data_IF_392870543409
#
_entry.id   IF_392870543409
#
_cell.length_a   1.000
_cell.length_b   1.000
_cell.length_c   1.000
_cell.angle_alpha   90.00
_cell.angle_beta   90.00
_cell.angle_gamma   90.00
#
_symmetry.space_group_name_H-M   'P 1'
#
loop_
_entity.id
_entity.type
_entity.pdbx_description
1 polymer ?
#
# COMPACT_ATOMS: atom_id res chain seq x y z
N UNK A 1 -23.57 -21.01 6.81
CA UNK A 1 -22.26 -21.08 7.52
C UNK A 1 -21.53 -19.73 7.81
N UNK A 2 -21.09 -19.77 8.99
CA UNK A 2 -20.80 -18.39 9.57
C UNK A 2 -19.46 -17.35 8.92
N UNK A 3 -20.22 -16.28 8.42
CA UNK A 3 -19.51 -15.11 8.43
C UNK A 3 -18.37 -14.47 9.37
N UNK A 4 -17.52 -15.26 9.61
CA UNK A 4 -16.30 -14.51 10.36
C UNK A 4 -16.01 -12.89 10.16
N UNK A 5 -17.11 -12.35 10.60
CA UNK A 5 -16.61 -10.78 10.45
C UNK A 5 -15.66 -10.34 11.15
N UNK A 6 -14.32 -10.17 10.78
CA UNK A 6 -13.36 -9.80 11.64
C UNK A 6 -13.83 -8.11 11.47
N UNK A 7 -14.34 -7.46 12.99
CA UNK A 7 -14.68 -6.39 13.34
C UNK A 7 -13.35 -5.73 13.26
N UNK A 8 -13.08 -4.93 12.34
CA UNK A 8 -11.78 -4.01 12.65
C UNK A 8 -12.30 -2.72 13.50
N UNK A 9 -11.30 -2.55 14.45
CA UNK A 9 -11.49 -1.58 15.51
C UNK A 9 -12.15 -0.51 14.97
N UNK A 10 -12.67 0.89 15.20
CA UNK A 10 -13.50 1.60 15.34
C UNK A 10 -12.87 3.27 14.71
N UNK A 11 -11.33 2.72 14.32
CA UNK A 11 -10.77 3.56 13.75
C UNK A 11 -10.76 3.66 12.10
N UNK A 12 -11.59 2.79 11.33
CA UNK A 12 -11.65 2.66 10.09
C UNK A 12 -11.50 4.60 9.34
N UNK A 13 -11.02 4.61 8.72
CA UNK A 13 -11.35 6.12 7.74
C UNK A 13 -12.70 6.09 7.19
N UNK A 14 -13.64 6.91 7.30
CA UNK A 14 -14.92 6.67 6.41
C UNK A 14 -14.61 6.65 5.26
N UNK A 15 -15.34 5.93 4.42
CA UNK A 15 -15.07 5.74 3.02
C UNK A 15 -15.14 6.71 2.66
N UNK A 16 -14.15 7.45 0.96
CA UNK A 16 -14.38 8.29 0.76
C UNK A 16 -15.30 8.72 -0.20
N UNK A 17 -16.01 9.48 -0.22
CA UNK A 17 -17.52 9.72 -1.56
C UNK A 17 -16.52 9.46 -2.72
N UNK A 18 -17.43 8.43 -3.41
CA UNK A 18 -16.69 7.97 -4.57
C UNK A 18 -16.33 6.28 -4.82
N UNK A 19 -16.09 5.79 -6.00
CA UNK A 19 -15.36 4.37 -6.11
C UNK A 19 -13.98 4.42 -5.58
N UNK A 20 -13.87 5.14 -4.83
CA UNK A 20 -12.28 5.07 -3.70
C UNK A 20 -12.53 3.56 -2.95
N UNK A 21 -11.52 2.84 -2.86
CA UNK A 21 -11.14 1.31 -2.18
C UNK A 21 -10.13 1.73 -0.93
N UNK A 22 -10.31 1.25 0.19
CA UNK A 22 -9.64 1.62 1.88
C UNK A 22 -8.37 0.19 1.45
N UNK A 23 -6.86 0.86 0.89
CA UNK A 23 -6.38 -0.08 1.08
C UNK A 23 -5.63 -0.03 2.60
N UNK A 24 -5.75 -1.03 3.14
CA UNK A 24 -4.97 -1.77 4.82
C UNK A 24 -3.61 -1.87 4.35
N UNK A 25 -2.82 -1.21 5.12
CA UNK A 25 -1.41 -1.49 5.47
C UNK A 25 -0.49 -0.96 6.62
N UNK A 26 0.63 -1.63 6.29
CA UNK A 26 1.49 -0.97 7.53
C UNK A 26 2.19 0.20 7.07
N UNK A 27 2.63 0.90 8.08
CA UNK A 27 3.15 2.40 7.76
C UNK A 27 5.12 2.19 8.32
N UNK A 28 5.97 1.85 7.43
CA UNK A 28 7.51 1.76 8.53
C UNK A 28 7.84 3.37 8.00
N UNK A 29 8.61 3.75 9.42
CA UNK A 29 10.05 5.10 9.38
C UNK A 29 10.92 4.56 9.29
N UNK A 30 11.77 5.14 8.46
CA UNK A 30 13.38 4.83 8.29
C UNK A 30 14.33 5.87 9.10
N UNK A 31 14.95 5.61 9.81
CA UNK A 31 15.78 6.63 10.77
C UNK A 31 17.09 7.32 10.02
N UNK A 32 17.63 6.51 8.59
CA UNK A 32 18.19 6.99 7.85
C UNK A 32 17.65 7.05 6.31
N UNK A 33 17.30 7.25 5.56
CA UNK A 33 15.86 7.40 4.52
C UNK A 33 17.43 7.06 3.55
N UNK A 34 18.92 7.65 3.13
CA UNK A 34 19.65 7.94 2.64
C UNK A 34 20.12 6.57 2.63
N UNK A 35 20.13 5.69 3.49
CA UNK A 35 21.16 4.17 4.14
C UNK A 35 19.84 3.67 3.58
N UNK A 36 18.96 3.55 4.26
CA UNK A 36 17.91 2.09 4.56
C UNK A 36 16.97 2.17 2.93
N UNK A 37 16.84 3.30 1.97
CA UNK A 37 15.82 2.99 1.11
C UNK A 37 17.18 2.52 -0.08
N UNK A 38 17.80 2.50 -0.28
CA UNK A 38 19.13 2.06 -1.43
C UNK A 38 18.84 0.49 -1.13
N UNK A 39 18.78 0.20 -0.48
CA UNK A 39 18.73 -1.84 -0.25
C UNK A 39 17.51 -1.86 -0.50
N UNK A 40 16.26 -1.54 -0.07
CA UNK A 40 14.69 -1.93 -0.87
C UNK A 40 14.88 -1.59 -2.23
N UNK A 41 15.25 -0.48 -2.96
CA UNK A 41 15.39 -0.01 -3.94
C UNK A 41 15.95 -1.19 -5.13
N UNK A 42 16.87 -1.91 -4.80
CA UNK A 42 17.64 -2.47 -5.46
C UNK A 42 16.84 -3.96 -5.73
N UNK A 43 16.02 -4.05 -4.54
CA UNK A 43 15.37 -6.03 -4.33
C UNK A 43 13.85 -5.31 -5.19
N UNK A 44 13.76 -4.83 -5.32
CA UNK A 44 12.52 -4.22 -6.60
C UNK A 44 13.17 -3.67 -7.84
N UNK A 45 14.27 -3.82 -7.77
CA UNK A 45 15.42 -2.84 -9.13
C UNK A 45 14.84 -1.49 -9.21
N UNK A 46 14.37 -0.64 -8.86
CA UNK A 46 13.88 0.61 -8.84
C UNK A 46 15.12 1.10 -9.00
N UNK A 47 15.10 2.50 -10.27
CA UNK A 47 15.71 3.07 -10.72
C UNK A 47 14.98 3.91 -11.22
N UNK A 48 15.30 5.44 -10.10
CA UNK A 48 14.43 6.72 -10.61
C UNK A 48 14.97 7.35 -11.88
N UNK A 49 16.35 7.20 -12.53
CA UNK A 49 16.69 7.14 -13.73
C UNK A 49 16.89 5.91 -14.99
N UNK A 50 16.27 5.37 -14.82
CA UNK A 50 16.57 4.10 -15.66
C UNK A 50 15.13 3.45 -15.98
N UNK A 51 15.17 2.29 -16.84
CA UNK A 51 14.23 1.07 -17.11
C UNK A 51 13.59 0.63 -15.66
N UNK A 52 12.52 0.87 -14.48
CA UNK A 52 11.82 0.12 -13.80
C UNK A 52 10.65 0.14 -13.92
N UNK A 53 10.12 -1.17 -13.61
CA UNK A 53 8.20 -1.29 -13.34
C UNK A 53 7.93 -0.92 -12.33
N UNK A 54 8.67 0.09 -11.31
CA UNK A 54 8.03 0.52 -10.50
C UNK A 54 8.29 2.17 -10.40
N UNK A 55 7.44 3.07 -9.70
CA UNK A 55 7.32 4.34 -9.41
C UNK A 55 6.98 4.49 -8.21
N UNK A 56 8.07 5.84 -7.65
CA UNK A 56 8.21 5.87 -6.33
C UNK A 56 6.60 7.13 -6.55
N UNK A 57 5.67 7.17 -5.68
CA UNK A 57 4.53 8.29 -5.38
C UNK A 57 4.56 8.24 -3.97
N UNK A 58 4.32 9.92 -3.84
CA UNK A 58 3.73 10.08 -2.50
C UNK A 58 1.93 10.57 -2.56
N UNK A 59 1.64 9.65 -1.25
CA UNK A 59 0.54 9.19 -0.79
C UNK A 59 0.09 10.36 0.20
N UNK A 60 -1.30 10.62 0.41
CA UNK A 60 -1.77 10.79 2.03
C UNK A 60 -2.36 9.30 2.44
N UNK A 61 -2.31 9.20 3.47
CA UNK A 61 -2.31 7.89 4.50
C UNK A 61 -3.04 8.59 6.01
N UNK A 62 -4.01 7.98 6.16
CA UNK A 62 -4.34 8.20 7.43
C UNK A 62 -4.32 6.90 8.70
N UNK A 63 -3.08 7.54 9.41
CA UNK A 63 -2.72 6.91 10.95
C UNK A 63 -3.28 7.52 12.08
N UNK A 64 -4.15 6.52 13.10
CA UNK A 64 -4.53 6.87 14.28
C UNK A 64 -5.08 8.40 14.26
N UNK A 65 -5.73 8.67 13.21
CA UNK A 65 -6.47 10.07 13.29
C UNK A 65 -5.47 11.11 12.47
N UNK A 66 -4.49 11.07 12.34
CA UNK A 66 -3.16 11.83 11.47
C UNK A 66 -3.52 11.80 9.72
N UNK A 67 -3.27 12.12 8.94
CA UNK A 67 -3.08 12.27 7.40
C UNK A 67 -1.24 12.79 7.39
N UNK A 68 -0.95 11.59 7.11
CA UNK A 68 0.74 11.80 6.75
C UNK A 68 0.85 10.98 5.32
N UNK A 69 2.32 11.97 4.61
CA UNK A 69 2.53 11.86 3.49
C UNK A 69 3.32 10.71 3.72
N UNK A 70 3.07 9.74 2.60
CA UNK A 70 3.91 8.18 2.61
C UNK A 70 4.52 8.33 1.42
N UNK A 71 5.99 7.46 1.28
CA UNK A 71 6.06 6.79 -0.45
C UNK A 71 5.60 5.79 -0.22
N UNK A 72 4.76 5.32 -1.08
CA UNK A 72 4.69 4.01 -1.92
C UNK A 72 5.31 3.77 -3.59
N UNK A 73 5.50 2.45 -4.02
CA UNK A 73 5.89 2.46 -4.76
C UNK A 73 4.50 1.44 -5.35
N UNK A 74 4.70 2.31 -6.66
CA UNK A 74 3.42 1.66 -7.94
C UNK A 74 3.67 1.35 -8.83
N UNK A 75 3.33 -0.02 -9.40
CA UNK A 75 3.61 -0.34 -10.41
C UNK A 75 2.90 -0.36 -11.62
N UNK A 76 2.95 0.40 -12.79
CA UNK A 76 2.02 0.64 -14.10
C UNK A 76 1.95 -1.08 -14.84
N UNK A 77 0.41 -1.55 -14.43
CA UNK A 77 0.04 -2.66 -15.16
C UNK A 77 0.46 -2.70 -16.92
N UNK A 78 1.02 -3.36 -17.63
CA UNK A 78 0.79 -3.55 -18.97
C UNK A 78 0.02 -3.35 -19.79
N UNK A 79 -0.02 -2.72 -20.91
CA UNK A 79 -1.08 -2.16 -21.41
C UNK A 79 -2.46 -3.52 -21.97
N UNK A 80 -1.90 -4.57 -21.52
CA UNK A 80 -3.01 -5.86 -21.46
C UNK A 80 -2.95 -6.63 -20.54
N UNK A 81 -3.04 -6.41 -19.25
CA UNK A 81 -2.44 -7.25 -17.97
C UNK A 81 -4.08 -6.53 -17.17
N UNK A 82 -4.70 -7.76 -17.12
CA UNK A 82 -6.36 -7.42 -16.04
C UNK A 82 -6.00 -7.66 -15.33
N UNK A 83 -5.89 -6.57 -14.19
CA UNK A 83 -5.97 -6.67 -12.78
C UNK A 83 -7.34 -6.67 -12.10
N UNK A 84 -7.39 -7.82 -11.05
CA UNK A 84 -8.10 -8.06 -10.36
C UNK A 84 -8.17 -6.95 -9.20
N UNK A 85 -9.60 -6.16 -8.81
CA UNK A 85 -9.56 -5.31 -7.67
C UNK A 85 -10.08 -6.37 -6.76
N UNK A 86 -8.54 -6.30 -5.88
CA UNK A 86 -8.54 -7.27 -4.14
C UNK A 86 -8.74 -6.28 -2.98
N UNK A 87 -10.23 -7.12 -2.23
CA UNK A 87 -10.53 -6.64 -1.23
C UNK A 87 -9.68 -7.04 0.10
N UNK A 88 -8.31 -7.16 -0.10
CA UNK A 88 -7.72 -7.47 0.58
C UNK A 88 -7.12 -6.73 1.99
N UNK A 89 -6.47 -7.23 3.16
CA UNK A 89 -5.57 -6.73 4.12
C UNK A 89 -4.41 -7.67 4.07
N UNK A 90 -2.85 -7.44 4.26
CA UNK A 90 -1.82 -8.65 4.44
C UNK A 90 -2.08 -8.39 6.00
N UNK A 91 -1.62 -9.78 6.57
CA UNK A 91 -1.53 -9.77 7.81
C UNK A 91 -0.24 -10.47 8.73
N UNK A 92 0.76 -10.29 7.81
CA UNK A 92 1.95 -11.00 8.09
C UNK A 92 2.80 -12.18 7.64
N UNK A 93 1.44 -12.96 6.83
CA UNK A 93 1.99 -14.50 6.29
C UNK A 93 0.97 -13.97 5.20
N UNK A 94 -0.13 -13.57 4.59
CA UNK A 94 -1.29 -14.14 4.00
C UNK A 94 -1.84 -12.77 3.66
N UNK A 95 -2.34 -12.62 2.03
CA UNK A 95 -3.56 -12.04 2.37
C UNK A 95 -4.93 -12.24 2.74
N UNK A 96 -5.68 -11.61 3.49
CA UNK A 96 -7.05 -11.92 4.21
C UNK A 96 -7.66 -11.47 3.13
N UNK A 97 -8.93 -11.89 2.27
CA UNK A 97 -9.88 -10.96 1.79
C UNK A 97 -11.06 -10.71 2.55
N UNK A 98 -11.25 -9.22 2.82
CA UNK A 98 -12.12 -8.52 3.71
C UNK A 98 -13.28 -8.20 2.78
#
# INVERSE_FOLDING_TARGET
RTQNAIELPENSMTRPEGDWDLVHGELMTFANPGFDLPPIDRLEAFDPNGRCVYTRVLVAVETNDLIRPVWLYTMQPPENATLKRIFSAWNGEKLIEI
#
